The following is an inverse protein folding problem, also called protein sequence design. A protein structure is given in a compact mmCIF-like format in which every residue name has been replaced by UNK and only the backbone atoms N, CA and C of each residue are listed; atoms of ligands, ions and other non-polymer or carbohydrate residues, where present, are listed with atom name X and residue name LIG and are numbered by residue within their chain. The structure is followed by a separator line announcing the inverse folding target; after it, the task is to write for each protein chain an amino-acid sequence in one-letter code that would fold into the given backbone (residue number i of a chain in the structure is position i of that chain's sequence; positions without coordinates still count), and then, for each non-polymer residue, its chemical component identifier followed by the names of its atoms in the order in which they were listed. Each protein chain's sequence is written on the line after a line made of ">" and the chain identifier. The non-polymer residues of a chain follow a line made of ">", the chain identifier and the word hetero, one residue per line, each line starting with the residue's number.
data_IF_588151074455
#
_entry.id   IF_588151074455
#
_cell.length_a   1.000
_cell.length_b   1.000
_cell.length_c   1.000
_cell.angle_alpha   90.00
_cell.angle_beta   90.00
_cell.angle_gamma   90.00
#
_symmetry.space_group_name_H-M   'P 1'
#
loop_
_entity.id
_entity.type
_entity.pdbx_description
1 polymer ?
#
# COMPACT_ATOMS: atom_id res chain seq x y z
N UNK A 1 5.26 13.82 -8.01
CA UNK A 1 5.53 12.35 -8.08
C UNK A 1 5.87 11.72 -9.03
N UNK A 2 5.38 11.48 -10.38
CA UNK A 2 5.00 10.81 -11.45
C UNK A 2 7.04 10.52 -11.61
N UNK A 3 7.28 11.25 -11.61
CA UNK A 3 8.62 11.81 -12.14
C UNK A 3 9.71 10.72 -11.61
N UNK A 4 9.78 10.99 -9.97
CA UNK A 4 10.51 10.69 -9.27
C UNK A 4 9.92 9.03 -9.01
N UNK A 5 8.81 8.46 -8.85
CA UNK A 5 8.52 7.24 -9.53
C UNK A 5 8.93 6.70 -10.61
N UNK A 6 8.42 7.01 -11.53
CA UNK A 6 9.46 6.67 -12.94
C UNK A 6 11.30 6.17 -12.76
N UNK A 7 12.02 6.97 -12.21
CA UNK A 7 13.07 6.54 -12.32
C UNK A 7 13.37 5.71 -11.05
N UNK A 8 12.85 4.94 -9.82
CA UNK A 8 12.36 4.09 -9.58
C UNK A 8 12.02 3.07 -9.60
N UNK A 9 11.27 3.02 -11.07
CA UNK A 9 10.47 1.78 -11.91
C UNK A 9 11.74 1.30 -13.18
N UNK A 10 12.90 2.45 -13.50
CA UNK A 10 14.01 2.38 -13.83
C UNK A 10 14.72 1.45 -13.38
N UNK A 11 15.22 1.77 -12.19
CA UNK A 11 16.25 1.35 -11.76
C UNK A 11 15.62 -0.04 -11.09
N UNK A 12 14.40 -0.26 -11.09
CA UNK A 12 13.97 -1.78 -10.20
C UNK A 12 14.04 -2.83 -11.62
N UNK A 13 13.89 -2.14 -13.45
CA UNK A 13 13.84 -3.01 -14.68
C UNK A 13 15.12 -2.68 -14.78
N UNK A 14 16.16 -2.29 -14.18
CA UNK A 14 17.79 -2.29 -14.15
C UNK A 14 18.50 -3.41 -13.24
N UNK A 15 17.53 -4.19 -12.49
CA UNK A 15 17.63 -5.29 -11.56
C UNK A 15 17.92 -4.65 -10.05
N UNK A 16 17.75 -3.48 -9.91
CA UNK A 16 17.97 -2.87 -8.33
C UNK A 16 16.75 -3.32 -7.32
N UNK A 17 17.09 -3.40 -5.84
CA UNK A 17 15.71 -3.58 -5.39
C UNK A 17 15.84 -2.66 -4.52
N UNK A 18 14.44 -1.84 -4.66
CA UNK A 18 13.90 -0.47 -4.02
C UNK A 18 12.79 -1.12 -2.79
N UNK A 19 13.22 -0.27 -2.16
CA UNK A 19 12.48 -0.22 -0.54
C UNK A 19 11.88 1.69 -0.93
N UNK A 20 10.80 1.45 -0.67
CA UNK A 20 10.35 2.80 -0.34
C UNK A 20 9.26 2.91 0.72
N UNK A 21 9.23 3.33 1.21
CA UNK A 21 8.26 4.21 2.41
C UNK A 21 7.34 4.85 1.59
N UNK A 22 5.98 4.75 1.70
CA UNK A 22 5.10 5.10 1.18
C UNK A 22 3.61 5.43 2.02
N UNK A 23 3.02 6.60 2.75
CA UNK A 23 2.05 6.85 3.57
C UNK A 23 0.78 6.66 3.06
N UNK A 24 0.41 7.20 1.29
CA UNK A 24 -0.51 7.18 0.91
C UNK A 24 -0.62 5.96 0.05
N UNK A 25 -1.61 5.22 0.74
CA UNK A 25 -1.87 3.62 0.13
C UNK A 25 -3.04 4.32 -0.94
N UNK A 26 -3.34 4.95 -1.68
CA UNK A 26 -4.57 5.32 -2.67
C UNK A 26 -4.02 5.25 -4.04
N UNK A 27 -2.65 4.91 -4.16
CA UNK A 27 -1.42 5.10 -5.19
C UNK A 27 -0.83 3.92 -5.22
N UNK A 28 -0.45 2.94 -4.07
CA UNK A 28 -0.13 2.10 -4.17
C UNK A 28 -0.08 1.17 -5.45
N UNK A 29 -1.17 0.35 -5.55
CA UNK A 29 -1.65 -0.50 -6.46
C UNK A 29 -0.62 0.19 -8.31
N UNK A 30 -0.96 1.15 -8.50
CA UNK A 30 -0.06 1.73 -9.74
C UNK A 30 1.13 1.82 -9.74
N UNK A 31 1.99 2.14 -8.77
CA UNK A 31 3.88 1.84 -8.57
C UNK A 31 4.34 0.98 -7.91
N UNK A 32 3.61 0.18 -7.04
CA UNK A 32 4.41 -1.04 -6.73
C UNK A 32 4.00 -2.45 -6.46
N UNK A 33 4.48 -3.38 -6.89
CA UNK A 33 4.10 -4.77 -7.40
C UNK A 33 3.99 -5.54 -5.63
N UNK A 34 4.91 -5.08 -4.41
CA UNK A 34 4.46 -5.95 -3.23
C UNK A 34 4.34 -4.60 -2.25
N UNK A 35 3.74 -5.01 -1.43
CA UNK A 35 3.39 -4.21 -0.11
C UNK A 35 4.09 -4.73 1.59
N UNK A 36 4.73 -3.87 1.86
CA UNK A 36 4.86 -4.75 3.35
C UNK A 36 3.95 -3.62 4.23
N UNK A 37 3.54 -4.47 4.95
CA UNK A 37 2.01 -3.23 6.38
C UNK A 37 2.62 -3.38 7.43
N UNK A 38 2.65 -2.44 8.29
CA UNK A 38 3.46 -2.48 9.82
C UNK A 38 2.45 -1.31 10.37
N UNK A 39 1.94 -2.10 11.63
CA UNK A 39 1.27 -1.40 12.75
C UNK A 39 2.16 -1.51 13.98
N UNK A 40 3.43 -0.70 14.47
CA UNK A 40 3.89 -1.27 15.15
C UNK A 40 4.71 -3.15 15.17
N UNK A 41 3.89 -3.98 14.96
CA UNK A 41 4.67 -4.82 14.15
C UNK A 41 3.96 -5.14 12.98
N UNK A 42 4.58 -6.55 12.50
CA UNK A 42 4.26 -6.40 10.84
C UNK A 42 3.08 -7.31 10.91
N UNK A 43 2.27 -6.50 10.11
CA UNK A 43 0.61 -7.01 10.31
C UNK A 43 0.48 -8.15 8.69
N UNK A 44 1.22 -7.89 7.72
CA UNK A 44 1.41 -8.62 6.28
C UNK A 44 2.23 -8.27 5.44
N UNK A 45 2.87 -9.06 4.55
CA UNK A 45 3.53 -8.52 3.71
C UNK A 45 3.39 -9.69 2.48
N UNK A 46 3.41 -8.85 0.77
CA UNK A 46 2.79 -9.72 -0.13
C UNK A 46 2.62 -8.76 -1.44
N UNK A 47 1.92 -9.56 -2.62
CA UNK A 47 1.53 -8.63 -3.51
C UNK A 47 0.18 -7.38 -2.95
N UNK A 48 0.38 -6.46 -3.77
CA UNK A 48 -0.43 -5.10 -3.47
C UNK A 48 -1.80 -5.51 -3.11
N UNK A 49 -2.90 -6.38 -4.31
CA UNK A 49 -3.73 -6.99 -3.97
C UNK A 49 -3.98 -7.60 -2.89
N UNK A 50 -3.28 -8.20 -2.14
CA UNK A 50 -3.85 -9.07 -0.95
C UNK A 50 -3.04 -7.83 -0.01
N UNK A 51 -2.58 -6.91 0.26
CA UNK A 51 -2.49 -5.98 1.13
C UNK A 51 -3.70 -5.44 0.84
N UNK A 52 -4.31 -4.49 0.08
CA UNK A 52 -5.22 -3.45 -0.02
C UNK A 52 -6.30 -3.93 0.35
N UNK A 53 -6.47 -5.29 0.91
CA UNK A 53 -7.78 -5.58 1.13
C UNK A 53 -8.45 -5.02 2.79
N UNK A 54 -9.57 -4.48 2.31
CA UNK A 54 -10.33 -3.96 3.68
C UNK A 54 -10.14 -4.41 4.35
N UNK A 55 -10.25 -5.80 4.86
CA UNK A 55 -9.74 -6.56 6.26
C UNK A 55 -8.65 -6.42 6.94
N UNK A 56 -7.79 -6.43 5.81
CA UNK A 56 -5.90 -6.69 5.97
C UNK A 56 -5.84 -4.75 7.03
N UNK A 57 -6.62 -3.78 5.82
CA UNK A 57 -6.23 -2.77 5.70
C UNK A 57 -6.71 -1.98 7.43
N UNK A 58 -7.98 -2.46 7.71
CA UNK A 58 -8.65 -2.51 9.22
C UNK A 58 -7.31 -3.00 10.43
N UNK A 59 -6.43 -4.14 10.08
CA UNK A 59 -5.91 -4.22 11.20
C UNK A 59 -4.49 -3.19 11.53
N UNK A 60 -4.04 -2.74 10.04
CA UNK A 60 -3.28 -1.70 10.41
C UNK A 60 -3.72 -0.32 10.48
N UNK A 61 -4.51 0.14 9.92
CA UNK A 61 -4.99 1.40 10.51
C UNK A 61 -6.45 1.22 11.62
N UNK A 62 -6.37 0.91 12.26
CA UNK A 62 -7.23 0.72 13.64
C UNK A 62 -8.23 2.05 14.02
N UNK A 63 -7.22 3.06 13.54
CA UNK A 63 -7.27 4.25 14.62
C UNK A 63 -7.20 5.35 13.31
N UNK A 64 -7.80 5.21 11.95
CA UNK A 64 -7.46 6.01 11.09
C UNK A 64 -8.45 6.41 10.00
N UNK A 65 -9.35 5.43 9.66
CA UNK A 65 -10.63 4.67 8.59
C UNK A 65 -11.63 5.53 8.82
N UNK A 66 -12.02 6.43 8.83
CA UNK A 66 -13.55 6.59 8.83
C UNK A 66 -14.00 6.77 7.08
N UNK A 67 -13.20 6.63 6.41
CA UNK A 67 -13.15 6.92 5.14
C UNK A 67 -13.96 5.48 4.38
N UNK A 68 -13.69 4.05 5.36
CA UNK A 68 -14.07 2.68 4.94
C UNK A 68 -15.72 2.83 4.97
N UNK A 69 -15.73 3.56 5.99
CA UNK A 69 -17.75 3.48 6.74
C UNK A 69 -18.98 3.80 5.57
N UNK A 70 -18.21 4.86 4.31
CA UNK A 70 -19.20 5.41 3.31
C UNK A 70 -19.17 4.79 2.06
N UNK A 71 -18.11 3.72 1.99
CA UNK A 71 -18.85 2.94 0.71
C UNK A 71 -19.38 1.23 1.00
N UNK A 72 -19.92 1.01 2.13
CA UNK A 72 -20.16 0.09 2.35
C UNK A 72 -22.22 0.86 2.64
N UNK A 73 -23.45 0.95 1.55
CA UNK A 73 -24.02 1.39 2.12
C UNK A 73 -24.91 0.74 3.12
N UNK A 74 -25.83 1.63 3.89
CA UNK A 74 -26.83 1.54 4.95
C UNK A 74 -27.50 0.07 4.58
N UNK A 75 -27.21 -0.87 5.21
CA UNK A 75 -28.76 -1.50 5.49
C UNK A 75 -28.85 -2.18 6.66
#
# INVERSE_FOLDING_TARGET
>A
EETMIGILKELRDEGKTILVVHHDLSKADDYFSHLVLLNKKLVKAGPVHDILRPEVMLQAYETQLPFLKSAGGDA
#
